data_IF_787726414161
#
_entry.id   IF_787726414161
#
_cell.length_a   1.000
_cell.length_b   1.000
_cell.length_c   1.000
_cell.angle_alpha   90.00
_cell.angle_beta   90.00
_cell.angle_gamma   90.00
#
_symmetry.space_group_name_H-M   'P 1'
#
loop_
_entity.id
_entity.type
_entity.pdbx_description
1 polymer ?
#
# COMPACT_ATOMS: atom_id res chain seq x y z
N UNK A 1 -10.05 20.73 -9.63
CA UNK A 1 -9.92 20.48 -7.96
C UNK A 1 -10.55 19.33 -7.17
N UNK A 2 -12.12 19.28 -8.18
CA UNK A 2 -12.45 18.04 -7.61
C UNK A 2 -12.26 17.17 -8.19
N UNK A 3 -11.77 17.11 -9.39
CA UNK A 3 -10.81 15.63 -10.42
C UNK A 3 -9.99 15.33 -9.73
N UNK A 4 -9.00 16.24 -8.84
CA UNK A 4 -7.71 15.59 -8.30
C UNK A 4 -8.09 14.84 -6.95
N UNK A 5 -9.37 15.03 -6.06
CA UNK A 5 -9.66 14.70 -5.18
C UNK A 5 -9.88 13.10 -5.69
N UNK A 6 -10.98 12.99 -6.70
CA UNK A 6 -11.70 11.62 -7.38
C UNK A 6 -10.35 11.23 -7.41
N UNK A 7 -9.48 11.50 -8.43
CA UNK A 7 -7.89 10.70 -8.44
C UNK A 7 -7.44 10.32 -7.36
N UNK A 8 -7.34 11.05 -6.44
CA UNK A 8 -6.55 10.47 -5.02
C UNK A 8 -7.47 9.40 -4.27
N UNK A 9 -8.63 9.39 -4.18
CA UNK A 9 -9.60 8.09 -3.85
C UNK A 9 -9.58 7.06 -4.39
N UNK A 10 -9.63 7.33 -5.88
CA UNK A 10 -9.54 6.00 -6.57
C UNK A 10 -7.79 5.56 -6.47
N UNK A 11 -7.16 6.01 -6.72
CA UNK A 11 -5.49 5.32 -5.76
C UNK A 11 -5.19 4.92 -4.74
N UNK A 12 -6.23 5.54 -3.59
CA UNK A 12 -6.05 5.34 -2.18
C UNK A 12 -6.86 4.07 -2.16
N UNK A 13 -7.91 3.69 -2.96
CA UNK A 13 -8.87 2.65 -2.86
C UNK A 13 -8.28 1.38 -3.79
N UNK A 14 -7.47 2.19 -4.83
CA UNK A 14 -6.93 0.72 -5.50
C UNK A 14 -5.25 0.10 -4.41
N UNK A 15 -4.69 1.15 -3.77
CA UNK A 15 -3.94 0.91 -2.86
C UNK A 15 -3.93 -0.16 -1.68
N UNK A 16 -5.73 0.29 -0.92
CA UNK A 16 -5.95 -0.03 0.25
C UNK A 16 -6.36 -1.82 -0.44
N UNK A 17 -7.03 -1.83 -2.04
CA UNK A 17 -7.43 -3.42 -2.17
C UNK A 17 -6.44 -4.01 -2.41
N UNK A 18 -5.35 -3.65 -3.23
CA UNK A 18 -4.01 -4.35 -3.51
C UNK A 18 -3.19 -4.62 -2.02
N UNK A 19 -3.29 -3.89 -1.13
CA UNK A 19 -2.75 -4.12 0.34
C UNK A 19 -3.45 -5.19 0.85
N UNK A 20 -4.72 -5.31 0.90
CA UNK A 20 -5.66 -6.25 1.91
C UNK A 20 -5.12 -7.74 0.53
N UNK A 21 -5.46 -7.21 -0.29
CA UNK A 21 -5.56 -8.73 -1.07
C UNK A 21 -3.80 -9.07 -0.66
N UNK A 22 -2.59 -8.72 -1.24
CA UNK A 22 -1.60 -8.87 -0.71
C UNK A 22 -1.14 -9.35 0.92
N UNK A 23 -1.39 -8.50 1.50
CA UNK A 23 -1.61 -9.09 3.53
C UNK A 23 -2.67 -10.64 3.54
N UNK A 24 -3.26 -10.48 2.50
CA UNK A 24 -4.43 -12.19 2.78
C UNK A 24 -3.94 -13.40 2.29
N UNK A 25 -3.26 -13.02 1.15
CA UNK A 25 -2.04 -13.57 0.29
C UNK A 25 -0.68 -14.51 1.28
N UNK A 26 -0.39 -13.46 1.57
CA UNK A 26 0.71 -13.58 2.78
C UNK A 26 0.22 -14.71 3.98
N UNK A 27 -0.69 -13.90 4.40
CA UNK A 27 -0.82 -14.59 5.89
C UNK A 27 -1.51 -15.97 5.74
N UNK A 28 -2.10 -16.22 4.70
CA UNK A 28 -3.36 -17.68 4.15
C UNK A 28 -2.89 -18.56 3.24
N UNK A 29 -2.05 -17.67 2.20
CA UNK A 29 -1.65 -18.19 0.55
C UNK A 29 -0.36 -18.86 0.58
N UNK A 30 0.55 -18.30 1.27
CA UNK A 30 1.66 -18.55 1.57
C UNK A 30 2.23 -20.17 1.84
N UNK A 31 1.37 -20.44 3.15
CA UNK A 31 1.78 -21.91 3.18
C UNK A 31 0.94 -22.72 2.35
N UNK A 32 -0.01 -22.61 1.47
CA UNK A 32 -0.72 -23.79 0.41
C UNK A 32 0.35 -23.69 -0.70
N UNK A 33 1.29 -22.29 -1.17
CA UNK A 33 2.42 -22.33 -2.40
C UNK A 33 3.52 -23.49 -1.99
N UNK A 34 3.58 -23.33 -0.38
CA UNK A 34 4.93 -23.77 -0.17
C UNK A 34 4.93 -25.33 -0.45
N UNK A 35 3.83 -25.81 0.40
CA UNK A 35 3.32 -27.23 0.47
C UNK A 35 3.52 -27.49 -0.98
N UNK A 36 3.07 -27.02 -2.26
CA UNK A 36 2.07 -27.27 -3.69
C UNK A 36 3.75 -27.62 -4.27
N UNK A 37 5.23 -26.45 -3.67
CA UNK A 37 6.31 -26.75 -4.03
C UNK A 37 7.31 -27.36 -3.35
N UNK A 38 6.88 -28.31 -2.39
CA UNK A 38 7.71 -29.23 -1.03
C UNK A 38 8.74 -28.46 -1.26
N UNK A 39 8.66 -26.88 -0.70
CA UNK A 39 9.28 -26.29 0.17
C UNK A 39 8.60 -25.93 1.95
N UNK A 40 9.49 -25.68 2.71
CA UNK A 40 9.40 -25.70 3.56
C UNK A 40 9.35 -23.52 4.62
N UNK A 41 8.87 -23.45 4.96
CA UNK A 41 8.99 -22.38 6.02
C UNK A 41 10.51 -22.50 7.44
N UNK A 42 11.25 -21.68 7.34
CA UNK A 42 11.79 -21.67 7.97
C UNK A 42 11.07 -21.11 9.63
N UNK A 43 11.44 -20.76 10.29
CA UNK A 43 10.55 -20.40 11.56
C UNK A 43 10.75 -18.62 11.45
N UNK A 44 11.82 -18.45 11.21
CA UNK A 44 11.96 -16.70 10.94
C UNK A 44 11.39 -16.34 9.94
N UNK A 45 11.54 -17.00 8.48
CA UNK A 45 10.39 -16.32 6.99
C UNK A 45 9.17 -16.11 7.54
N UNK A 46 8.45 -17.38 8.53
CA UNK A 46 6.93 -17.31 8.81
C UNK A 46 6.88 -16.36 9.79
N UNK A 47 7.81 -15.80 10.92
CA UNK A 47 7.50 -14.79 11.24
C UNK A 47 7.47 -13.21 10.46
N UNK A 48 8.60 -13.38 10.03
CA UNK A 48 8.75 -12.31 9.04
C UNK A 48 7.27 -11.95 8.25
N UNK A 49 6.96 -13.02 7.25
CA UNK A 49 5.81 -12.99 6.77
C UNK A 49 4.74 -12.99 7.73
N UNK A 50 4.11 -13.25 8.51
CA UNK A 50 3.40 -12.79 9.10
C UNK A 50 3.24 -11.30 9.53
N UNK A 51 3.92 -10.35 10.08
CA UNK A 51 4.39 -9.72 10.53
C UNK A 51 3.95 -8.78 9.42
N UNK A 52 4.60 -8.95 8.02
CA UNK A 52 5.25 -8.13 6.71
C UNK A 52 2.91 -8.07 6.14
N UNK A 53 2.57 -9.39 6.19
CA UNK A 53 0.78 -9.35 5.74
C UNK A 53 0.29 -8.40 6.92
N UNK A 54 0.21 -8.16 8.30
CA UNK A 54 0.02 -7.46 9.19
C UNK A 54 0.10 -5.77 8.80
N UNK A 55 1.29 -6.13 8.34
CA UNK A 55 1.77 -4.33 8.23
C UNK A 55 0.97 -4.01 6.72
N UNK A 56 0.70 -4.56 5.71
CA UNK A 56 -0.23 -4.23 4.36
C UNK A 56 -1.90 -3.75 4.63
N UNK A 57 -2.64 -5.33 5.79
CA UNK A 57 -3.14 -4.68 6.54
C UNK A 57 -3.42 -3.25 7.47
N UNK A 58 -2.73 -2.85 8.20
CA UNK A 58 -2.43 -1.71 8.79
C UNK A 58 -2.70 -0.54 7.39
N UNK A 59 -1.64 -0.71 6.48
CA UNK A 59 -1.96 -0.03 5.19
C UNK A 59 -2.78 0.11 4.52
N UNK A 60 -3.79 -0.70 3.95
CA UNK A 60 -5.21 -1.26 3.97
C UNK A 60 -6.48 0.08 4.41
N UNK A 61 -5.85 -0.22 5.90
CA UNK A 61 -7.23 0.50 6.35
C UNK A 61 -6.79 1.96 6.57
N UNK A 62 -5.30 1.90 6.54
CA UNK A 62 -5.50 3.45 6.83
C UNK A 62 -6.06 4.47 5.21
N UNK A 63 -5.85 3.33 4.50
CA UNK A 63 -6.03 3.94 3.07
C UNK A 63 -7.63 4.23 2.70
N UNK A 64 -8.39 3.22 3.84
CA UNK A 64 -9.91 2.70 3.88
C UNK A 64 -10.05 4.41 4.81
N UNK A 65 -9.75 4.71 5.46
CA UNK A 65 -9.71 5.81 6.19
C UNK A 65 -9.32 7.14 6.12
N UNK A 66 -8.36 7.00 5.13
CA UNK A 66 -8.62 8.12 4.08
C UNK A 66 -9.52 8.71 2.69
N UNK A 67 -9.96 7.28 2.18
CA UNK A 67 -11.00 7.92 1.39
C UNK A 67 -12.60 8.07 2.25
N UNK A 68 -12.59 7.70 3.49
CA UNK A 68 -13.78 8.37 4.70
C UNK A 68 -13.56 9.87 4.59
N UNK A 69 -12.00 10.00 5.27
CA UNK A 69 -11.85 11.77 5.34
C UNK A 69 -11.73 12.62 4.19
N UNK A 70 -11.34 12.07 3.09
CA UNK A 70 -11.63 12.66 2.19
C UNK A 70 -12.58 12.90 1.33
N UNK A 71 -13.65 12.14 1.43
CA UNK A 71 -15.20 12.10 1.59
C UNK A 71 -16.17 13.26 2.28
N UNK A 72 -15.65 13.34 3.32
CA UNK A 72 -15.96 14.75 4.42
C UNK A 72 -15.24 15.35 4.43
N UNK A 73 -14.22 15.72 3.35
CA UNK A 73 -13.37 17.02 3.37
C UNK A 73 -12.19 17.09 4.75
N UNK A 74 -12.19 16.23 5.34
CA UNK A 74 -11.34 16.80 6.37
C UNK A 74 -9.89 17.14 6.13
N UNK A 75 -9.23 17.89 6.87
CA UNK A 75 -7.59 18.03 6.71
C UNK A 75 -6.72 17.23 6.59
N UNK A 76 -6.96 16.10 7.60
CA UNK A 76 -6.39 14.76 8.32
C UNK A 76 -6.69 14.13 6.87
N UNK A 77 -7.91 14.02 5.99
CA UNK A 77 -7.47 13.14 5.10
C UNK A 77 -5.95 13.35 4.40
N UNK A 78 -5.89 14.94 3.96
CA UNK A 78 -4.65 15.08 2.87
C UNK A 78 -3.22 14.63 3.41
N UNK A 79 -3.32 14.64 4.54
CA UNK A 79 -2.00 14.28 5.57
C UNK A 79 -1.69 12.95 5.43
N UNK A 80 -2.91 12.17 5.62
CA UNK A 80 -2.91 10.57 5.48
C UNK A 80 -2.70 10.13 4.25
N UNK A 81 -3.42 10.83 3.22
CA UNK A 81 -2.99 10.85 1.61
C UNK A 81 -1.47 10.55 1.78
N UNK A 82 -0.94 12.08 1.87
CA UNK A 82 0.14 12.11 1.64
C UNK A 82 1.55 11.02 2.44
N UNK A 83 1.46 10.84 4.04
CA UNK A 83 1.60 9.66 4.01
C UNK A 83 1.77 8.26 3.92
N UNK A 84 0.67 7.54 3.49
CA UNK A 84 0.44 6.85 2.25
C UNK A 84 1.58 6.59 1.53
N UNK A 85 1.38 8.18 0.42
CA UNK A 85 2.09 7.60 -0.91
C UNK A 85 3.81 7.79 -0.55
N UNK A 86 4.12 8.93 0.41
CA UNK A 86 5.37 8.74 0.93
C UNK A 86 5.99 7.21 1.28
N UNK A 87 5.12 6.20 2.31
CA UNK A 87 5.52 4.71 2.38
C UNK A 87 5.90 4.41 1.57
N UNK A 88 4.34 4.58 0.06
CA UNK A 88 4.61 3.76 -0.88
C UNK A 88 5.93 3.90 -1.87
N UNK A 89 6.30 5.42 -2.00
CA UNK A 89 7.85 5.36 -2.34
C UNK A 89 8.88 5.25 -1.71
N UNK A 90 9.28 4.91 -0.71
CA UNK A 90 10.16 4.60 0.43
C UNK A 90 10.02 3.30 0.13
N UNK A 91 8.94 2.32 -0.04
CA UNK A 91 8.69 0.92 0.36
C UNK A 91 9.39 0.72 -0.97
N UNK A 92 9.03 1.36 -2.24
CA UNK A 92 9.40 0.65 -3.47
C UNK A 92 10.63 1.27 -3.88
N UNK A 93 11.35 2.40 -3.17
CA UNK A 93 12.61 2.16 -3.42
C UNK A 93 13.66 1.43 -2.55
N UNK A 94 13.52 0.69 -1.71
CA UNK A 94 13.90 -0.27 -0.77
C UNK A 94 13.65 -1.59 -1.42
N UNK A 95 13.03 -2.11 -2.30
CA UNK A 95 12.59 -3.37 -3.07
C UNK A 95 13.86 -3.05 -4.27
N UNK A 96 13.99 -1.59 -4.86
CA UNK A 96 14.99 -1.60 -5.99
C UNK A 96 16.14 -1.96 -5.72
N UNK A 97 16.66 -0.86 -3.94
CA UNK A 97 17.72 -1.20 -4.08
C UNK A 97 18.24 -2.69 -3.03
N UNK A 98 17.58 -3.30 -2.33
CA UNK A 98 18.05 -4.38 -1.33
C UNK A 98 17.24 -5.67 -2.44
N UNK A 99 16.45 -5.63 -3.62
CA UNK A 99 15.93 -6.87 -4.14
C UNK A 99 15.76 -7.08 -5.45
N UNK A 100 16.58 -5.73 -5.88
CA UNK A 100 16.61 -5.36 -7.63
C UNK A 100 15.60 -5.87 -8.19
N UNK A 101 14.35 -5.99 -7.26
CA UNK A 101 12.96 -6.03 -8.27
C UNK A 101 12.27 -4.91 -9.14
N UNK A 102 13.25 -4.83 -9.72
CA UNK A 102 12.31 -3.13 -10.40
C UNK A 102 11.03 -3.52 -10.80
N UNK A 103 10.58 -4.83 -11.72
CA UNK A 103 9.43 -5.14 -11.99
C UNK A 103 7.85 -5.15 -11.01
N UNK A 104 8.25 -5.43 -9.64
CA UNK A 104 7.70 -5.38 -8.31
C UNK A 104 7.49 -3.85 -7.82
N UNK A 105 8.84 -3.40 -7.78
CA UNK A 105 8.72 -1.76 -7.14
C UNK A 105 7.99 -1.00 -8.02
N UNK A 106 8.30 -0.74 -9.16
CA UNK A 106 7.48 0.12 -10.13
C UNK A 106 5.83 0.47 -9.87
N UNK A 107 5.35 -0.76 -9.69
CA UNK A 107 3.79 -0.41 -9.40
C UNK A 107 3.45 0.18 -8.23
N UNK A 108 4.06 -0.10 -6.99
CA UNK A 108 4.20 0.73 -5.74
C UNK A 108 4.51 2.15 -5.77
N UNK A 109 5.90 2.55 -6.65
CA UNK A 109 6.16 4.07 -6.71
C UNK A 109 5.43 4.68 -7.83
N UNK A 110 4.80 3.90 -8.83
CA UNK A 110 3.52 5.19 -9.36
C UNK A 110 2.75 5.09 -9.14
N UNK A 111 1.94 4.45 -8.19
CA UNK A 111 0.85 4.35 -7.27
C UNK A 111 1.33 5.25 -5.97
N UNK A 112 2.13 5.36 -5.74
CA UNK A 112 2.59 6.35 -4.32
C UNK A 112 3.16 7.55 -5.06
N UNK A 113 3.21 7.69 -6.16
CA UNK A 113 3.67 9.10 -6.77
C UNK A 113 2.22 9.51 -7.03
N UNK A 114 1.23 8.55 -7.78
CA UNK A 114 0.29 9.45 -8.22
C UNK A 114 -0.59 9.95 -7.03
N UNK A 115 -0.44 9.27 -5.66
CA UNK A 115 -1.21 10.04 -4.74
C UNK A 115 -0.89 11.05 -4.30
N UNK A 116 0.40 11.18 -4.45
CA UNK A 116 1.58 12.10 -3.32
C UNK A 116 0.72 13.90 -4.38
N UNK A 117 1.05 13.71 -5.88
CA UNK A 117 0.63 14.52 -6.93
C UNK A 117 -0.87 14.75 -6.51
N UNK A 118 -1.65 14.15 -6.70
CA UNK A 118 -3.00 14.57 -6.27
C UNK A 118 -3.45 15.03 -4.63
N UNK A 119 -2.72 14.40 -3.75
CA UNK A 119 -3.08 15.29 -2.36
C UNK A 119 -2.05 16.48 -2.27
N UNK A 120 -1.13 16.82 -2.91
CA UNK A 120 -0.79 18.29 -3.49
C UNK A 120 -1.46 18.78 -4.25
N UNK A 121 -2.33 18.84 -4.91
CA UNK A 121 -2.98 19.32 -5.76
C UNK A 121 -4.97 19.83 -5.12
N UNK A 122 -4.89 19.11 -4.30
CA UNK A 122 -6.07 19.18 -3.58
C UNK A 122 -5.94 20.24 -2.57
N UNK A 123 -6.33 21.12 -2.67
CA UNK A 123 -6.30 22.83 -2.01
C UNK A 123 -7.42 22.04 -0.68
N UNK A 124 -6.39 22.64 0.51
CA UNK A 124 -7.13 22.58 1.80
C UNK A 124 -8.21 23.97 1.77
N UNK A 125 -9.60 23.49 1.81
CA UNK A 125 -10.51 24.46 1.70
C UNK A 125 -10.66 24.44 3.46
#
# INVERSE_FOLDING_TARGET
MQTARKFLIFFLGLTAFMQFGLGAWILFGLDSLLRATHMSFSEDLKVFSTFFGICLFIFASLGVVAIGYNRKSKPEAIFLSKFIGWWMVIGGFTVIMEIQRYDLAIVDLARGIAILISAYLVKKK
#
